data_IF_741453603776
#
_entry.id   IF_741453603776
#
_cell.length_a   1.000
_cell.length_b   1.000
_cell.length_c   1.000
_cell.angle_alpha   90.00
_cell.angle_beta   90.00
_cell.angle_gamma   90.00
#
_symmetry.space_group_name_H-M   'P 1'
#
loop_
_entity.id
_entity.type
_entity.pdbx_description
1 polymer ?
#
# COMPACT_ATOMS: atom_id res chain seq x y z
N UNK A 1 -35.26 -23.34 -0.66
CA UNK A 1 -34.58 -21.87 -1.50
C UNK A 1 -35.66 -22.65 -2.61
N UNK A 2 -36.84 -21.82 -2.91
CA UNK A 2 -37.37 -22.01 -4.21
C UNK A 2 -36.83 -21.85 -5.23
N UNK A 3 -36.39 -22.19 -6.21
CA UNK A 3 -35.90 -21.88 -8.15
C UNK A 3 -37.18 -21.92 -8.77
N UNK A 4 -37.42 -20.48 -9.15
CA UNK A 4 -38.38 -20.58 -10.36
C UNK A 4 -37.56 -21.68 -11.52
N UNK A 5 -38.03 -23.16 -12.06
CA UNK A 5 -37.46 -23.99 -12.71
C UNK A 5 -37.94 -24.04 -13.95
N UNK A 6 -37.52 -23.61 -15.02
CA UNK A 6 -37.83 -23.53 -16.92
C UNK A 6 -38.29 -25.04 -16.85
N UNK A 7 -39.27 -25.28 -16.80
CA UNK A 7 -40.18 -26.90 -16.98
C UNK A 7 -39.38 -27.72 -18.23
N UNK A 8 -39.49 -26.66 -19.43
CA UNK A 8 -39.29 -26.96 -20.80
C UNK A 8 -37.69 -27.19 -20.91
N UNK A 9 -36.65 -26.58 -20.33
CA UNK A 9 -35.31 -27.05 -20.19
C UNK A 9 -35.20 -28.50 -19.48
N UNK A 10 -36.26 -27.86 -18.16
CA UNK A 10 -35.66 -29.29 -17.00
C UNK A 10 -36.03 -30.67 -17.88
N UNK A 11 -37.44 -30.25 -18.71
CA UNK A 11 -37.71 -31.64 -18.88
C UNK A 11 -36.77 -32.21 -20.15
N UNK A 12 -36.63 -31.49 -20.70
CA UNK A 12 -35.17 -32.19 -21.90
C UNK A 12 -33.74 -32.38 -21.31
N UNK A 13 -33.43 -32.11 -20.31
CA UNK A 13 -32.50 -32.54 -19.19
C UNK A 13 -33.05 -33.89 -18.67
N UNK A 14 -34.31 -34.20 -18.01
CA UNK A 14 -34.35 -35.23 -17.84
C UNK A 14 -34.43 -36.25 -18.71
N UNK A 15 -35.12 -36.10 -19.98
CA UNK A 15 -35.31 -36.97 -20.80
C UNK A 15 -33.86 -37.55 -21.84
N UNK A 16 -32.86 -36.52 -21.71
CA UNK A 16 -31.54 -36.44 -21.79
C UNK A 16 -30.59 -37.53 -20.90
N UNK A 17 -30.50 -37.38 -19.81
CA UNK A 17 -29.89 -38.48 -18.67
C UNK A 17 -30.66 -39.84 -19.21
N UNK A 18 -31.75 -40.13 -19.13
CA UNK A 18 -32.94 -41.27 -19.40
C UNK A 18 -32.39 -41.96 -20.54
N UNK A 19 -32.09 -40.90 -22.16
CA UNK A 19 -31.57 -41.50 -22.41
C UNK A 19 -30.01 -42.12 -22.67
N UNK A 20 -29.11 -41.38 -21.83
CA UNK A 20 -27.97 -41.77 -21.54
C UNK A 20 -27.94 -42.58 -20.60
N UNK A 21 -28.76 -43.17 -19.64
CA UNK A 21 -28.95 -43.95 -19.05
C UNK A 21 -28.71 -45.88 -20.16
N UNK A 22 -29.78 -45.70 -20.79
CA UNK A 22 -29.82 -46.52 -21.41
C UNK A 22 -29.05 -46.72 -22.96
N UNK A 23 -28.09 -45.66 -22.94
CA UNK A 23 -27.37 -45.54 -23.94
C UNK A 23 -25.90 -45.16 -23.48
N UNK A 24 -24.99 -46.03 -23.05
CA UNK A 24 -24.06 -45.74 -22.19
C UNK A 24 -22.88 -45.51 -23.35
N UNK A 25 -22.01 -44.02 -23.20
CA UNK A 25 -21.42 -43.77 -24.56
C UNK A 25 -19.99 -44.78 -24.09
N UNK A 26 -19.38 -45.46 -25.71
CA UNK A 26 -18.47 -45.71 -26.28
C UNK A 26 -17.19 -45.03 -25.69
N UNK A 27 -15.88 -44.92 -25.38
CA UNK A 27 -14.68 -44.18 -24.89
C UNK A 27 -14.59 -43.45 -24.11
N UNK A 28 -14.21 -42.41 -24.20
CA UNK A 28 -14.34 -41.11 -23.35
C UNK A 28 -15.34 -40.96 -22.32
N UNK A 29 -15.42 -40.85 -21.21
CA UNK A 29 -16.60 -40.85 -20.07
C UNK A 29 -16.31 -39.68 -18.41
N UNK A 30 -17.43 -38.89 -18.66
CA UNK A 30 -17.32 -37.62 -17.20
C UNK A 30 -18.88 -38.33 -16.78
N UNK A 31 -18.08 -38.91 -15.45
CA UNK A 31 -19.32 -38.77 -14.42
C UNK A 31 -20.08 -37.51 -14.65
N UNK A 32 -21.29 -37.40 -14.35
CA UNK A 32 -22.19 -36.52 -14.32
C UNK A 32 -23.13 -36.32 -13.28
N UNK A 33 -23.39 -35.44 -12.44
CA UNK A 33 -24.68 -35.95 -11.19
C UNK A 33 -25.82 -35.36 -11.67
N UNK A 34 -26.94 -36.10 -11.78
CA UNK A 34 -28.22 -35.68 -12.01
C UNK A 34 -28.99 -34.81 -11.26
N UNK A 35 -29.25 -34.56 -10.18
CA UNK A 35 -29.32 -33.12 -9.13
C UNK A 35 -27.66 -32.92 -8.43
N UNK A 36 -27.03 -31.57 -9.16
CA UNK A 36 -25.34 -31.27 -9.08
C UNK A 36 -25.09 -31.16 -7.65
N UNK A 37 -24.36 -31.50 -7.27
CA UNK A 37 -23.52 -31.76 -5.76
C UNK A 37 -23.82 -29.71 -4.84
N UNK A 38 -23.59 -28.75 -5.67
CA UNK A 38 -23.99 -27.53 -5.52
C UNK A 38 -25.23 -27.25 -5.16
N UNK A 39 -26.26 -28.16 -5.68
CA UNK A 39 -27.79 -28.07 -5.33
C UNK A 39 -28.03 -29.10 -4.04
N UNK A 40 -27.47 -29.68 -3.26
CA UNK A 40 -27.85 -31.02 -2.32
C UNK A 40 -28.01 -32.23 -3.09
N UNK A 41 -27.03 -32.50 -4.32
CA UNK A 41 -27.21 -34.01 -4.40
C UNK A 41 -26.55 -34.91 -3.76
N UNK A 42 -26.35 -36.18 -4.31
CA UNK A 42 -25.59 -36.70 -3.39
C UNK A 42 -24.85 -37.84 -4.71
N UNK A 43 -23.77 -38.32 -4.09
CA UNK A 43 -22.47 -39.06 -4.28
C UNK A 43 -22.72 -40.39 -4.57
N UNK A 44 -24.30 -40.80 -4.37
CA UNK A 44 -24.74 -41.95 -4.74
C UNK A 44 -24.83 -42.47 -6.36
N UNK A 45 -24.68 -43.76 -6.28
CA UNK A 45 -24.57 -44.17 -7.93
C UNK A 45 -26.18 -43.89 -8.58
N UNK A 46 -26.73 -44.12 -7.91
CA UNK A 46 -28.27 -43.51 -8.82
C UNK A 46 -28.52 -42.15 -8.82
N UNK A 47 -27.95 -41.09 -8.37
CA UNK A 47 -26.93 -39.58 -9.01
C UNK A 47 -26.46 -39.30 -9.43
N UNK A 48 -25.35 -40.41 -9.86
CA UNK A 48 -24.43 -40.72 -11.21
C UNK A 48 -24.78 -40.94 -13.11
N UNK A 49 -24.60 -40.37 -13.83
CA UNK A 49 -24.57 -40.98 -14.88
C UNK A 49 -23.02 -41.13 -15.37
N UNK A 50 -22.86 -41.27 -16.33
CA UNK A 50 -21.78 -41.76 -17.34
C UNK A 50 -22.10 -41.04 -18.68
N UNK A 51 -21.37 -39.65 -19.17
CA UNK A 51 -21.98 -38.54 -19.65
C UNK A 51 -20.78 -38.87 -21.35
N UNK A 52 -20.67 -38.90 -22.21
CA UNK A 52 -19.66 -38.38 -23.12
C UNK A 52 -19.13 -36.86 -23.27
N UNK A 53 -18.13 -36.55 -23.06
CA UNK A 53 -17.58 -34.97 -23.05
C UNK A 53 -18.59 -34.12 -23.86
N UNK A 54 -19.31 -34.36 -24.85
CA UNK A 54 -20.61 -33.55 -25.50
C UNK A 54 -21.57 -33.40 -25.03
N UNK A 55 -22.07 -34.68 -24.38
CA UNK A 55 -23.30 -34.41 -23.87
C UNK A 55 -23.56 -34.14 -22.36
N UNK A 56 -22.14 -34.21 -21.38
CA UNK A 56 -21.68 -33.77 -20.25
C UNK A 56 -21.80 -31.79 -20.64
N UNK A 57 -21.41 -31.36 -21.53
CA UNK A 57 -21.51 -30.06 -21.70
C UNK A 57 -23.01 -29.39 -22.24
N UNK A 58 -23.50 -30.42 -23.06
CA UNK A 58 -25.51 -30.02 -23.48
C UNK A 58 -26.12 -30.63 -21.69
N UNK A 59 -26.27 -30.97 -21.12
CA UNK A 59 -26.45 -31.28 -19.49
C UNK A 59 -26.34 -30.05 -18.84
N UNK A 60 -25.00 -29.70 -18.37
CA UNK A 60 -24.92 -28.42 -17.86
C UNK A 60 -24.99 -27.34 -18.65
N UNK A 61 -25.08 -26.88 -19.81
CA UNK A 61 -26.21 -25.96 -20.72
C UNK A 61 -27.65 -26.27 -20.22
N UNK A 62 -28.32 -27.24 -20.07
CA UNK A 62 -29.46 -26.85 -20.27
C UNK A 62 -30.20 -26.96 -18.57
N UNK A 63 -28.99 -27.61 -17.60
CA UNK A 63 -29.32 -27.08 -16.19
C UNK A 63 -29.37 -25.54 -16.03
N UNK A 64 -28.22 -24.79 -16.87
CA UNK A 64 -28.12 -23.72 -16.42
C UNK A 64 -29.42 -22.68 -17.15
N UNK A 65 -30.26 -23.31 -17.97
CA UNK A 65 -31.18 -23.17 -19.01
C UNK A 65 -32.48 -23.09 -17.95
N UNK A 66 -32.38 -23.85 -17.43
CA UNK A 66 -33.18 -24.42 -16.44
C UNK A 66 -33.29 -23.89 -15.14
N UNK A 67 -32.63 -23.71 -14.08
CA UNK A 67 -32.46 -22.85 -12.83
C UNK A 67 -32.36 -21.78 -13.38
N UNK A 68 -31.34 -21.03 -14.02
CA UNK A 68 -31.42 -19.29 -14.22
C UNK A 68 -30.34 -19.02 -13.04
N UNK A 69 -29.55 -19.96 -12.38
CA UNK A 69 -29.01 -19.67 -10.76
C UNK A 69 -27.36 -19.25 -10.45
N UNK A 70 -26.59 -19.12 -10.20
CA UNK A 70 -25.28 -18.72 -9.84
C UNK A 70 -24.44 -20.12 -9.94
N UNK A 71 -24.93 -21.20 -9.54
CA UNK A 71 -23.97 -22.49 -9.10
C UNK A 71 -24.20 -23.32 -10.37
N UNK A 72 -25.17 -22.92 -11.22
CA UNK A 72 -25.23 -23.86 -12.52
C UNK A 72 -24.54 -23.34 -13.66
N UNK A 73 -24.52 -21.40 -13.56
CA UNK A 73 -24.07 -20.69 -14.69
C UNK A 73 -22.22 -20.99 -14.26
N UNK A 74 -21.91 -20.95 -13.10
CA UNK A 74 -20.93 -21.21 -12.91
C UNK A 74 -19.50 -22.72 -12.98
N UNK A 75 -21.14 -23.75 -12.93
CA UNK A 75 -20.63 -25.01 -13.15
C UNK A 75 -20.31 -25.00 -15.21
N UNK A 76 -21.47 -24.85 -15.75
CA UNK A 76 -21.20 -24.15 -16.77
C UNK A 76 -19.82 -23.31 -17.71
N UNK A 77 -20.19 -21.97 -16.83
CA UNK A 77 -18.81 -21.60 -17.12
C UNK A 77 -17.58 -22.09 -17.27
N UNK A 78 -17.07 -23.35 -16.29
CA UNK A 78 -16.14 -23.94 -15.98
C UNK A 78 -15.83 -24.62 -16.85
N UNK A 79 -16.45 -25.15 -17.40
CA UNK A 79 -16.33 -26.19 -18.47
C UNK A 79 -15.97 -25.90 -19.71
N UNK A 80 -16.55 -24.54 -20.41
CA UNK A 80 -16.22 -23.97 -21.61
C UNK A 80 -14.44 -23.73 -21.03
N UNK A 81 -14.38 -23.23 -20.11
CA UNK A 81 -12.71 -22.98 -19.30
C UNK A 81 -11.90 -24.06 -20.51
N UNK A 82 -12.32 -25.13 -20.22
CA UNK A 82 -11.25 -26.56 -20.33
C UNK A 82 -12.14 -26.90 -21.32
N UNK A 83 -12.45 -26.37 -22.04
CA UNK A 83 -12.76 -27.47 -23.45
C UNK A 83 -13.05 -27.07 -24.86
N UNK A 84 -12.59 -25.77 -24.81
CA UNK A 84 -11.69 -24.45 -26.10
C UNK A 84 -13.08 -24.87 -26.85
N UNK A 85 -14.91 -24.95 -26.60
CA UNK A 85 -15.94 -25.20 -27.59
C UNK A 85 -16.41 -23.25 -27.64
N UNK A 86 -16.84 -22.81 -28.57
CA UNK A 86 -17.21 -21.93 -29.33
C UNK A 86 -18.65 -21.63 -28.75
N UNK A 87 -19.41 -21.05 -28.26
CA UNK A 87 -20.54 -20.51 -27.82
C UNK A 87 -20.79 -19.15 -28.96
N UNK A 88 -22.48 -19.52 -28.85
CA UNK A 88 -23.45 -18.62 -29.47
C UNK A 88 -22.74 -16.83 -28.10
N UNK A 89 -22.49 -15.38 -28.81
CA UNK A 89 -22.21 -14.34 -27.45
C UNK A 89 -23.10 -14.29 -26.52
N UNK A 90 -24.54 -14.07 -27.40
CA UNK A 90 -25.38 -13.72 -26.27
C UNK A 90 -25.43 -14.77 -25.20
N UNK A 91 -25.35 -16.31 -25.37
CA UNK A 91 -25.35 -17.38 -24.02
C UNK A 91 -24.20 -17.44 -23.47
N UNK A 92 -23.24 -17.13 -23.81
CA UNK A 92 -21.69 -17.22 -23.26
C UNK A 92 -22.12 -15.86 -22.31
N UNK A 93 -22.05 -14.29 -22.86
CA UNK A 93 -22.06 -13.41 -22.05
C UNK A 93 -23.24 -13.37 -20.71
N UNK A 94 -24.34 -14.15 -21.38
CA UNK A 94 -25.06 -13.81 -19.91
C UNK A 94 -24.47 -15.68 -19.13
N UNK A 95 -24.19 -16.39 -19.27
CA UNK A 95 -23.75 -17.21 -17.99
C UNK A 95 -22.28 -16.69 -17.65
N UNK A 96 -21.48 -16.07 -18.37
CA UNK A 96 -20.42 -14.79 -17.53
C UNK A 96 -20.69 -14.38 -16.56
N UNK A 97 -21.44 -13.49 -17.22
CA UNK A 97 -22.04 -11.79 -15.64
C UNK A 97 -22.41 -12.92 -14.76
N UNK A 98 -23.28 -13.63 -14.92
CA UNK A 98 -24.23 -14.58 -14.12
C UNK A 98 -22.83 -15.16 -12.85
N UNK A 99 -22.34 -15.91 -13.54
CA UNK A 99 -20.98 -16.82 -12.71
C UNK A 99 -19.79 -15.64 -12.14
N UNK A 100 -19.99 -14.50 -12.81
CA UNK A 100 -18.59 -13.52 -12.19
C UNK A 100 -19.44 -12.34 -10.96
N UNK A 101 -20.92 -12.41 -11.12
CA UNK A 101 -21.47 -11.92 -9.83
C UNK A 101 -21.43 -12.80 -8.66
N UNK A 102 -21.71 -14.26 -9.49
CA UNK A 102 -21.76 -15.43 -7.67
C UNK A 102 -20.29 -15.39 -7.64
N UNK A 103 -19.34 -15.83 -8.00
CA UNK A 103 -18.27 -15.68 -7.70
C UNK A 103 -17.90 -15.01 -6.72
N UNK A 104 -17.75 -13.37 -6.92
CA UNK A 104 -17.31 -12.35 -6.58
C UNK A 104 -18.48 -12.21 -5.21
N UNK A 105 -19.88 -12.20 -5.47
CA UNK A 105 -20.63 -13.03 -3.47
C UNK A 105 -20.15 -13.91 -2.73
N UNK A 106 -19.44 -14.74 -3.64
CA UNK A 106 -19.49 -15.92 -2.59
C UNK A 106 -17.79 -15.62 -2.12
N UNK A 107 -17.12 -15.01 -2.71
CA UNK A 107 -15.67 -14.93 -2.23
C UNK A 107 -15.21 -13.60 -1.21
N UNK A 108 -16.68 -12.69 -1.17
CA UNK A 108 -16.80 -11.19 -0.61
C UNK A 108 -16.13 -11.44 0.75
N UNK A 109 -15.48 -11.04 0.94
CA UNK A 109 -14.89 -10.71 2.50
C UNK A 109 -15.02 -11.99 3.29
N UNK A 110 -14.31 -12.87 2.79
CA UNK A 110 -13.76 -14.47 3.40
C UNK A 110 -12.15 -14.29 3.74
N UNK A 111 -12.02 -14.42 4.29
CA UNK A 111 -10.50 -14.51 4.77
C UNK A 111 -10.02 -15.50 4.78
N UNK A 112 -8.95 -16.13 4.57
CA UNK A 112 -8.09 -17.22 4.09
C UNK A 112 -7.61 -17.81 5.74
N UNK A 113 -7.84 -19.04 5.91
CA UNK A 113 -7.60 -19.37 6.89
C UNK A 113 -6.12 -19.61 7.40
N UNK A 114 -5.52 -19.13 8.79
CA UNK A 114 -4.07 -19.27 8.83
C UNK A 114 -3.16 -20.56 8.19
N UNK A 115 -3.57 -21.46 7.99
CA UNK A 115 -3.35 -22.99 8.02
C UNK A 115 -3.38 -22.76 6.39
N UNK A 116 -4.26 -22.22 5.66
CA UNK A 116 -4.10 -22.06 4.31
C UNK A 116 -2.97 -21.07 3.86
N UNK A 117 -2.83 -19.89 4.59
CA UNK A 117 -2.15 -19.08 4.51
C UNK A 117 -0.23 -19.30 4.51
N UNK A 118 -0.29 -20.28 5.48
CA UNK A 118 1.10 -20.70 5.82
C UNK A 118 1.60 -21.79 4.90
N UNK A 119 0.53 -22.55 4.34
CA UNK A 119 0.93 -23.77 2.86
C UNK A 119 1.30 -22.70 1.95
N UNK A 120 0.17 -21.35 1.70
CA UNK A 120 0.68 -20.63 0.48
C UNK A 120 2.29 -19.61 0.81
N UNK A 121 2.36 -19.70 1.91
CA UNK A 121 3.61 -18.99 2.22
C UNK A 121 5.19 -19.99 1.85
N UNK A 122 4.77 -21.52 2.71
CA UNK A 122 5.85 -22.53 2.71
C UNK A 122 6.01 -22.69 0.82
N UNK A 123 4.51 -22.86 -0.09
CA UNK A 123 5.07 -23.24 -1.55
C UNK A 123 5.49 -21.90 -2.23
N UNK A 124 5.99 -20.63 -1.47
CA UNK A 124 6.50 -19.98 -2.39
C UNK A 124 7.69 -18.97 -2.02
N UNK A 125 8.07 -19.61 -0.99
CA UNK A 125 8.99 -19.30 -0.21
C UNK A 125 10.32 -20.05 -0.87
N UNK A 126 11.35 -18.71 -1.28
CA UNK A 126 12.32 -19.40 -1.59
C UNK A 126 12.33 -19.54 -3.14
N UNK A 127 11.23 -19.05 -3.80
CA UNK A 127 10.96 -18.98 -5.14
C UNK A 127 11.65 -17.66 -5.73
N UNK A 128 12.62 -17.82 -6.48
CA UNK A 128 12.88 -16.27 -7.08
C UNK A 128 12.62 -16.61 -8.29
N UNK A 129 12.23 -15.40 -8.81
CA UNK A 129 12.19 -14.71 -10.12
C UNK A 129 13.19 -14.87 -10.88
N UNK A 130 13.60 -15.60 -12.47
CA UNK A 130 14.41 -15.81 -13.27
C UNK A 130 14.79 -14.46 -13.81
N UNK A 131 16.01 -14.09 -13.38
CA UNK A 131 16.71 -12.67 -13.84
C UNK A 131 15.82 -11.69 -15.42
N UNK A 132 15.66 -12.43 -16.30
CA UNK A 132 15.33 -12.11 -17.19
C UNK A 132 14.04 -11.64 -17.26
N UNK A 133 13.09 -12.03 -16.17
CA UNK A 133 11.44 -11.71 -15.80
C UNK A 133 11.66 -10.60 -15.09
N UNK A 134 12.56 -10.34 -13.71
CA UNK A 134 13.38 -9.48 -12.91
C UNK A 134 13.40 -8.32 -14.14
N UNK A 135 14.27 -8.14 -15.02
CA UNK A 135 14.48 -7.06 -15.74
C UNK A 135 12.91 -6.64 -16.55
N UNK A 136 12.71 -7.07 -17.08
CA UNK A 136 11.16 -6.97 -17.93
C UNK A 136 10.38 -6.36 -17.21
N UNK A 137 9.97 -6.63 -15.62
CA UNK A 137 9.18 -5.94 -14.77
C UNK A 137 10.04 -4.76 -14.53
N UNK A 138 11.43 -4.50 -13.94
CA UNK A 138 12.07 -3.20 -14.28
C UNK A 138 11.81 -2.53 -15.33
N UNK A 139 11.92 -2.66 -16.36
CA UNK A 139 11.83 -1.81 -17.50
C UNK A 139 10.55 -1.36 -17.88
N UNK A 140 9.66 -1.85 -17.18
CA UNK A 140 7.67 -1.36 -16.98
C UNK A 140 7.66 -0.71 -16.49
N UNK A 141 8.93 -0.81 -15.39
CA UNK A 141 8.35 0.16 -14.19
C UNK A 141 9.17 1.88 -14.32
N UNK A 142 10.49 1.67 -15.15
CA UNK A 142 11.03 2.48 -14.97
C UNK A 142 10.31 3.87 -15.62
N UNK A 143 10.28 4.85 -14.97
CA UNK A 143 9.89 5.83 -15.21
C UNK A 143 8.53 6.33 -15.08
N UNK A 144 7.18 5.20 -14.55
CA UNK A 144 6.31 5.40 -14.00
C UNK A 144 5.84 5.88 -13.19
N UNK A 145 5.52 7.30 -12.90
CA UNK A 145 4.84 8.41 -11.88
C UNK A 145 3.49 7.77 -11.25
N UNK A 146 3.63 7.63 -9.74
CA UNK A 146 2.43 7.12 -9.68
C UNK A 146 1.68 8.68 -9.56
N UNK A 147 -0.28 8.59 -9.48
CA UNK A 147 -0.82 9.17 -9.77
C UNK A 147 -0.68 10.29 -8.69
N UNK A 148 -1.37 11.32 -8.52
CA UNK A 148 -1.25 12.02 -6.96
C UNK A 148 -2.48 11.78 -6.10
N UNK A 149 -3.62 11.61 -6.84
CA UNK A 149 -4.23 10.34 -6.09
C UNK A 149 -3.81 9.40 -5.41
N UNK A 150 -3.28 8.76 -5.78
CA UNK A 150 -2.64 7.46 -5.74
C UNK A 150 -1.64 7.59 -4.44
N UNK A 151 -0.51 8.58 -4.73
CA UNK A 151 0.61 9.48 -3.89
C UNK A 151 -0.32 9.96 -2.28
N UNK A 152 -1.21 10.77 -2.35
CA UNK A 152 -2.10 11.46 -1.44
C UNK A 152 -2.60 10.15 -0.63
N UNK A 153 -3.39 8.96 -1.12
CA UNK A 153 -3.94 8.12 -0.42
C UNK A 153 -2.65 7.36 0.65
N UNK A 154 -1.41 7.02 -0.39
CA UNK A 154 -0.24 6.54 0.51
C UNK A 154 0.03 7.48 1.68
N UNK A 155 0.07 8.65 1.77
CA UNK A 155 0.54 9.61 2.41
C UNK A 155 -0.68 9.52 3.98
N UNK A 156 -1.66 9.97 3.32
CA UNK A 156 -3.66 9.93 4.37
C UNK A 156 -2.87 8.16 5.47
N UNK A 157 -1.94 6.95 5.06
CA UNK A 157 -2.52 5.87 5.52
C UNK A 157 -1.06 5.75 6.24
N UNK A 158 0.14 6.44 5.79
CA UNK A 158 1.21 6.57 6.91
C UNK A 158 1.30 7.83 8.02
N UNK A 159 0.25 9.02 7.60
CA UNK A 159 1.12 10.01 8.86
C UNK A 159 0.03 9.37 9.88
N UNK A 160 1.00 9.66 11.55
CA UNK A 160 0.67 9.46 12.52
C UNK A 160 1.15 7.74 12.73
N UNK A 161 1.34 6.89 12.18
CA UNK A 161 2.32 5.76 12.34
C UNK A 161 3.17 5.73 13.01
N UNK A 162 3.53 5.82 14.79
CA UNK A 162 4.64 5.69 15.14
C UNK A 162 4.91 3.79 15.19
N UNK A 163 6.67 3.92 14.27
CA UNK A 163 7.19 2.36 14.75
C UNK A 163 7.31 1.69 15.98
N UNK A 164 6.84 0.40 16.12
CA UNK A 164 6.76 0.07 17.69
C UNK A 164 7.98 -0.18 18.23
N UNK A 165 8.38 0.11 19.30
CA UNK A 165 9.66 -0.21 20.18
C UNK A 165 10.66 -1.30 19.66
N UNK A 166 9.96 -2.71 19.20
CA UNK A 166 11.02 -3.92 19.09
C UNK A 166 11.20 -3.22 17.62
N UNK A 167 10.70 -2.00 16.83
CA UNK A 167 11.24 -1.90 15.53
C UNK A 167 12.40 -1.07 15.26
N UNK A 168 11.55 -0.19 15.85
CA UNK A 168 12.92 1.04 16.96
C UNK A 168 14.51 0.59 17.25
N UNK A 169 14.37 -0.23 17.99
CA UNK A 169 15.38 -0.98 18.60
C UNK A 169 16.12 -1.83 17.64
N UNK A 170 15.72 -2.62 16.79
CA UNK A 170 16.21 -3.32 15.87
C UNK A 170 16.91 -2.13 14.75
N UNK A 171 15.85 -1.16 13.81
CA UNK A 171 16.39 -0.54 13.58
C UNK A 171 18.15 0.52 14.10
N UNK A 172 18.24 1.06 15.51
CA UNK A 172 19.04 1.38 16.34
C UNK A 172 20.24 0.79 16.31
N UNK A 173 20.42 -0.77 16.40
CA UNK A 173 20.85 -1.46 16.55
C UNK A 173 22.04 -1.69 15.44
N UNK A 174 21.13 -1.69 13.96
CA UNK A 174 21.30 -1.85 12.49
C UNK A 174 22.09 -0.53 12.42
N UNK A 175 22.16 0.55 12.93
CA UNK A 175 22.75 1.87 12.19
C UNK A 175 23.51 2.50 13.34
N UNK A 176 24.06 1.45 14.80
CA UNK A 176 24.89 1.73 16.07
C UNK A 176 26.13 1.56 14.73
N UNK A 177 27.15 2.44 15.31
CA UNK A 177 28.59 2.50 14.70
C UNK A 177 28.69 2.73 13.41
N UNK A 178 27.76 3.13 12.57
CA UNK A 178 27.76 3.39 11.41
C UNK A 178 27.85 4.70 10.70
N UNK A 179 29.11 4.87 10.03
CA UNK A 179 29.21 6.64 9.88
C UNK A 179 28.11 7.03 9.70
N UNK A 180 27.21 8.71 9.98
CA UNK A 180 26.37 9.12 8.83
C UNK A 180 26.90 9.18 7.48
N UNK A 181 25.70 8.85 6.29
CA UNK A 181 26.14 8.95 5.18
C UNK A 181 26.53 10.31 4.70
N UNK A 182 26.83 11.31 5.33
CA UNK A 182 27.85 12.66 5.28
C UNK A 182 28.86 12.95 6.10
N UNK A 183 29.63 12.19 6.46
CA UNK A 183 31.00 12.11 7.45
C UNK A 183 31.71 12.26 6.38
N UNK A 184 33.11 12.87 6.17
CA UNK A 184 33.89 13.39 5.42
C UNK A 184 33.42 14.26 4.21
N UNK A 185 32.12 14.73 4.22
CA UNK A 185 31.39 15.97 3.21
C UNK A 185 31.19 16.94 4.25
N UNK A 186 32.32 17.66 4.29
CA UNK A 186 32.33 19.25 4.80
C UNK A 186 31.41 19.96 3.60
N UNK A 187 30.08 20.25 4.36
CA UNK A 187 29.31 21.06 3.49
C UNK A 187 29.58 22.60 3.49
N UNK A 188 30.72 23.13 2.85
CA UNK A 188 30.98 24.71 2.93
C UNK A 188 30.43 25.31 2.08
N UNK A 189 29.37 25.83 2.81
CA UNK A 189 28.44 27.25 2.15
C UNK A 189 29.58 27.68 1.26
N UNK A 190 29.82 27.54 0.02
CA UNK A 190 30.63 27.94 -1.02
C UNK A 190 30.57 29.80 -0.43
N UNK A 191 29.21 29.88 -0.24
CA UNK A 191 29.01 31.65 0.01
C UNK A 191 28.43 31.70 1.44
N UNK A 192 28.96 32.66 2.57
CA UNK A 192 28.21 32.77 3.28
C UNK A 192 26.25 33.27 3.24
N UNK A 193 25.60 32.51 3.87
CA UNK A 193 24.10 32.74 3.66
C UNK A 193 23.59 34.24 3.22
N UNK A 194 22.83 34.15 2.45
CA UNK A 194 21.93 35.65 2.17
C UNK A 194 21.85 35.79 3.29
N UNK A 195 21.60 37.56 3.39
CA UNK A 195 20.84 37.83 4.45
C UNK A 195 19.59 37.98 4.89
N UNK A 196 18.85 38.08 3.64
CA UNK A 196 17.10 37.72 3.55
C UNK A 196 16.96 36.55 4.38
N UNK A 197 17.50 35.23 4.19
CA UNK A 197 17.59 34.10 4.13
C UNK A 197 17.55 33.54 5.81
N UNK A 198 18.74 34.42 6.28
CA UNK A 198 18.94 34.37 7.78
C UNK A 198 18.11 34.97 8.47
N UNK A 199 17.41 36.22 7.73
CA UNK A 199 16.43 36.73 8.67
C UNK A 199 15.48 35.95 9.06
N UNK A 200 14.68 35.36 7.77
CA UNK A 200 13.89 34.34 7.61
C UNK A 200 13.52 33.51 8.16
N UNK A 201 15.16 32.72 8.27
CA UNK A 201 15.20 31.22 9.53
C UNK A 201 15.16 32.09 11.11
N UNK A 202 15.59 33.21 11.39
CA UNK A 202 15.50 34.00 13.02
C UNK A 202 14.32 34.28 13.25
N UNK A 203 13.48 34.72 11.90
CA UNK A 203 12.24 34.73 12.63
C UNK A 203 11.57 33.52 12.71
N UNK A 204 11.28 32.03 11.96
CA UNK A 204 10.82 31.32 12.50
C UNK A 204 11.60 30.28 13.64
N UNK A 205 12.59 31.04 14.10
CA UNK A 205 13.00 30.77 15.78
C UNK A 205 12.73 31.58 16.83
N UNK A 206 11.94 32.68 16.35
CA UNK A 206 11.67 33.78 17.41
C UNK A 206 10.62 33.55 18.37
N UNK A 207 11.19 33.23 19.70
CA UNK A 207 9.79 33.06 20.58
C UNK A 207 10.22 31.58 21.29
N UNK A 208 10.72 30.15 20.07
CA UNK A 208 10.95 29.20 20.80
C UNK A 208 11.74 29.12 21.48
N UNK A 209 10.93 28.16 23.11
CA UNK A 209 11.55 28.34 24.54
C UNK A 209 12.10 26.30 24.12
N UNK A 210 12.48 25.89 24.67
CA UNK A 210 13.19 24.41 24.94
C UNK A 210 12.40 24.27 26.40
N UNK A 211 12.00 22.89 26.19
CA UNK A 211 11.37 22.21 27.28
C UNK A 211 12.61 22.31 28.57
N UNK A 212 12.65 22.68 29.90
CA UNK A 212 12.91 22.63 30.91
C UNK A 212 13.88 21.18 31.17
N UNK A 213 13.54 19.85 30.54
CA UNK A 213 13.94 18.63 30.70
C UNK A 213 15.32 18.43 29.31
N UNK A 214 14.73 19.47 28.30
CA UNK A 214 15.83 18.77 27.25
C UNK A 214 16.95 20.24 27.91
N UNK A 215 16.28 21.32 28.87
CA UNK A 215 17.27 22.40 28.54
C UNK A 215 18.65 21.76 29.88
N UNK A 216 17.76 21.03 30.69
CA UNK A 216 18.43 20.22 31.82
C UNK A 216 19.96 19.27 30.98
N UNK A 217 19.50 18.54 30.07
CA UNK A 217 20.01 17.58 29.90
C UNK A 217 20.94 18.60 28.79
N UNK A 218 20.77 19.34 28.11
CA UNK A 218 21.65 19.85 27.31
C UNK A 218 22.90 20.36 28.82
N UNK A 219 22.50 21.14 29.95
CA UNK A 219 23.64 21.63 30.38
C UNK A 219 24.47 21.06 31.17
N UNK A 220 23.88 19.84 31.81
CA UNK A 220 24.41 18.65 32.50
C UNK A 220 25.45 17.99 31.26
N UNK A 221 25.47 17.93 29.91
CA UNK A 221 25.94 17.33 28.87
C UNK A 221 27.65 18.37 28.56
N UNK A 222 27.30 19.67 28.89
CA UNK A 222 28.12 20.84 28.68
C UNK A 222 28.96 21.16 29.86
N UNK A 223 28.22 21.03 31.08
CA UNK A 223 29.01 20.94 32.32
C UNK A 223 30.42 20.42 32.55
N UNK A 224 31.28 21.37 32.76
CA UNK A 224 33.14 21.26 33.28
C UNK A 224 33.25 20.34 32.19
N UNK A 225 33.10 21.01 30.80
CA UNK A 225 33.61 20.73 29.90
C UNK A 225 34.50 21.73 29.44
N UNK A 226 35.75 22.15 29.35
CA UNK A 226 36.81 23.23 29.20
C UNK A 226 36.88 23.11 27.94
N UNK A 227 36.97 24.70 27.64
CA UNK A 227 37.82 24.95 25.82
C UNK A 227 38.68 24.59 26.06
N UNK A 228 39.64 23.47 24.31
CA UNK A 228 40.73 23.36 24.39
C UNK A 228 41.47 24.57 24.05
N UNK A 229 42.41 24.71 24.22
CA UNK A 229 43.69 25.50 24.24
C UNK A 229 43.56 25.96 23.02
N UNK A 230 43.59 25.47 21.73
CA UNK A 230 43.83 25.91 20.57
C UNK A 230 42.01 26.68 20.12
N UNK A 231 41.25 26.31 20.74
CA UNK A 231 39.96 27.01 20.68
C UNK A 231 40.18 28.26 20.72
N UNK A 232 40.70 28.26 22.55
CA UNK A 232 41.49 29.29 23.32
C UNK A 232 41.83 30.49 22.16
N UNK A 233 42.68 30.19 21.85
CA UNK A 233 44.05 30.79 20.92
C UNK A 233 42.79 31.67 19.92
N UNK A 234 41.99 30.53 18.99
CA UNK A 234 41.34 31.17 18.05
C UNK A 234 40.41 32.12 18.22
N UNK A 235 39.53 32.00 19.52
CA UNK A 235 39.10 32.97 19.73
C UNK A 235 39.67 34.19 20.27
N UNK A 236 41.14 34.10 21.19
CA UNK A 236 41.96 35.66 21.44
C UNK A 236 42.68 35.93 19.73
N UNK A 237 42.66 35.36 18.85
CA UNK A 237 43.27 36.26 17.84
C UNK A 237 42.47 36.51 16.95
N UNK A 238 40.88 36.01 17.04
CA UNK A 238 39.71 37.00 16.40
C UNK A 238 39.80 37.92 17.23
N UNK A 239 39.55 38.06 18.49
CA UNK A 239 38.98 39.43 18.99
C UNK A 239 40.36 40.51 19.01
N UNK A 240 41.60 40.20 18.73
CA UNK A 240 42.70 40.98 18.44
C UNK A 240 42.42 41.18 17.20
N UNK A 241 42.36 41.37 16.59
CA UNK A 241 42.41 41.75 14.81
C UNK A 241 41.33 42.92 14.72
N UNK A 242 41.91 43.94 14.50
CA UNK A 242 41.15 45.07 14.39
C UNK A 242 40.48 45.32 13.29
N UNK A 243 40.30 44.97 11.97
CA UNK A 243 39.97 45.09 10.82
C UNK A 243 38.79 43.72 10.79
N UNK A 244 39.02 42.53 11.08
CA UNK A 244 37.92 41.37 11.46
C UNK A 244 36.89 42.08 12.04
N UNK A 245 37.25 42.61 13.90
CA UNK A 245 36.34 43.53 14.10
C UNK A 245 35.65 44.84 13.51
N UNK A 246 36.20 45.69 12.84
CA UNK A 246 35.61 46.59 12.19
C UNK A 246 34.04 45.74 11.48
N UNK A 247 34.62 44.90 10.48
CA UNK A 247 33.80 44.21 9.43
C UNK A 247 32.84 43.49 9.99
N UNK A 248 33.36 43.27 11.76
CA UNK A 248 32.01 42.61 12.03
C UNK A 248 31.08 43.50 12.87
N UNK A 249 31.57 44.60 13.14
CA UNK A 249 30.47 45.65 13.36
C UNK A 249 29.67 46.53 12.53
N UNK A 250 30.33 46.52 11.50
CA UNK A 250 29.18 46.94 10.15
C UNK A 250 28.74 46.05 9.60
N UNK A 251 28.90 44.33 9.33
CA UNK A 251 27.71 43.94 9.30
C UNK A 251 26.91 43.55 10.39
N UNK A 252 26.94 44.12 11.51
CA UNK A 252 26.22 44.27 12.48
C UNK A 252 25.24 45.12 12.65
N UNK A 253 25.89 46.48 12.03
CA UNK A 253 24.85 47.75 11.65
C UNK A 253 24.00 47.96 10.83
N UNK A 254 24.36 46.86 9.49
CA UNK A 254 23.46 46.75 8.63
C UNK A 254 22.37 45.57 8.75
N UNK A 255 22.80 44.73 9.84
CA UNK A 255 21.78 43.82 10.48
C UNK A 255 20.84 44.41 11.05
N UNK A 256 21.25 45.18 11.75
CA UNK A 256 20.51 46.34 12.76
C UNK A 256 18.97 46.86 11.59
N UNK A 257 19.79 47.97 10.61
CA UNK A 257 19.46 48.57 9.81
C UNK A 257 18.12 47.63 9.25
N UNK A 258 18.16 46.46 8.80
CA UNK A 258 17.33 45.60 7.69
C UNK A 258 16.55 45.08 9.03
N UNK A 259 16.44 45.20 10.30
CA UNK A 259 15.76 44.31 11.04
C UNK A 259 14.81 45.30 11.47
N UNK A 260 15.14 46.82 11.59
CA UNK A 260 13.96 47.93 11.94
C UNK A 260 13.44 48.16 10.32
N UNK A 261 13.65 48.12 8.89
CA UNK A 261 12.91 48.04 8.17
C UNK A 261 11.62 46.77 7.98
N UNK A 262 12.42 45.67 8.41
CA UNK A 262 11.53 44.37 8.15
C UNK A 262 10.34 44.64 9.74
N UNK A 263 11.00 45.18 10.51
CA UNK A 263 9.63 45.23 12.16
C UNK A 263 9.87 46.53 12.30
N UNK A 264 9.74 47.90 11.56
CA UNK A 264 9.41 49.12 12.76
C UNK A 264 9.16 49.24 13.68
N UNK A 265 9.96 49.69 14.68
CA UNK A 265 9.57 49.59 15.85
C UNK A 265 8.15 50.60 15.86
N UNK A 266 6.95 49.63 16.48
CA UNK A 266 5.98 49.69 16.56
C UNK A 266 5.81 50.88 17.80
N UNK A 267 5.39 52.03 17.60
CA UNK A 267 5.01 53.32 18.52
C UNK A 267 4.46 52.90 19.48
N UNK A 268 4.35 52.85 20.68
CA UNK A 268 4.22 52.32 21.86
C UNK A 268 2.38 53.61 21.42
N UNK A 269 1.48 53.39 21.13
CA UNK A 269 0.15 54.00 20.92
C UNK A 269 -0.91 52.32 21.58
N UNK A 270 -0.69 52.04 23.23
CA UNK A 270 -2.25 51.81 23.94
C UNK A 270 -2.73 50.44 23.17
N UNK A 271 -1.66 49.58 23.24
CA UNK A 271 -2.23 48.05 23.12
C UNK A 271 -2.44 47.72 24.52
N UNK A 272 -3.53 47.42 25.25
CA UNK A 272 -3.50 47.14 27.18
C UNK A 272 -2.87 45.95 27.13
N UNK A 273 -2.04 45.81 28.05
CA UNK A 273 -1.93 44.40 28.43
C UNK A 273 -2.83 43.32 28.90
N UNK A 274 -2.69 41.94 28.36
CA UNK A 274 -3.91 41.40 28.38
C UNK A 274 -4.20 40.75 29.89
N UNK A 275 -3.54 41.52 30.99
CA UNK A 275 -3.73 41.69 32.37
C UNK A 275 -4.50 42.63 33.29
N UNK A 276 -4.72 44.12 31.69
CA UNK A 276 -5.56 45.27 32.45
C UNK A 276 -7.40 44.67 32.15
N UNK A 277 -8.01 43.16 31.73
CA UNK A 277 -9.46 42.73 31.86
C UNK A 277 -10.10 42.01 33.53
N UNK A 278 -10.24 43.23 34.07
CA UNK A 278 -10.88 42.44 35.11
C UNK A 278 -12.53 42.78 34.84
#
# INVERSE_FOLDING_TARGET
MDYSVNNHYYARYIKLIEWAKFNPPSGMVEKHHIVPRSMGGSNKKENLVALSPRVHFIAHWLLWKAYKNGKMANAFWTMKLCNGRRLNSKSYEQARFVAIKYVASTKKGKKISEATKLKMSLASKGKTRPPEVVEKIRQKQIGQKRTDEAKAKMSKTHIGKKLSHETRAKMSAAKKGKPPNNTGKVYKMKEPMPLELRLKLGEQRRGRVMSEESSRKKSLATKGRPLSEENREKIKKSWSNPELRAKHSQRMKEVIAMKKMINPPVSPQNTPLPWNQS
#
